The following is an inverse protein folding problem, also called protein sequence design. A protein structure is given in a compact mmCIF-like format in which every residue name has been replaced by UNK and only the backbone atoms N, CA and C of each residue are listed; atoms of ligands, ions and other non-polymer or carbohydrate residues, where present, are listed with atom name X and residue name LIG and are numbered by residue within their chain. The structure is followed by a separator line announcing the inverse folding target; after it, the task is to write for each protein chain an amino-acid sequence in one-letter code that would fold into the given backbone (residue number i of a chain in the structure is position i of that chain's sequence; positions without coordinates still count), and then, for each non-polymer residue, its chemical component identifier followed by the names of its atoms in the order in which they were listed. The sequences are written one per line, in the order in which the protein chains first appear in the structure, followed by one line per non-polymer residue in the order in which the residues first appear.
data_IF_391884372115
#
_entry.id   IF_391884372115
#
_cell.length_a   1.000
_cell.length_b   1.000
_cell.length_c   1.000
_cell.angle_alpha   90.00
_cell.angle_beta   90.00
_cell.angle_gamma   90.00
#
_symmetry.space_group_name_H-M   'P 1'
#
loop_
_entity.id
_entity.type
_entity.pdbx_description
1 polymer ?
#
# COMPACT_ATOMS: atom_id res chain seq x y z
N UNK A 1 3.14 0.52 4.42
CA UNK A 1 2.31 -0.22 5.25
C UNK A 1 1.05 0.28 5.32
N UNK A 2 -0.06 -0.49 5.43
CA UNK A 2 -1.49 -0.25 5.17
C UNK A 2 -2.11 0.04 6.44
N UNK A 3 -1.59 0.51 7.45
CA UNK A 3 -2.31 1.23 8.45
C UNK A 3 -2.67 0.38 9.96
N UNK A 4 -2.97 -1.34 9.07
CA UNK A 4 -2.80 -2.50 10.09
C UNK A 4 -1.70 -3.27 9.71
N UNK A 5 -1.18 -3.88 10.67
CA UNK A 5 -0.21 -4.75 10.49
C UNK A 5 -0.53 -5.88 11.54
N UNK A 6 -0.22 -6.85 11.29
CA UNK A 6 -0.42 -8.71 11.87
C UNK A 6 1.12 -8.60 12.69
N UNK A 7 1.38 -9.04 13.77
CA UNK A 7 2.89 -9.70 14.30
C UNK A 7 2.43 -10.60 15.31
N UNK A 8 3.67 -11.15 14.80
CA UNK A 8 3.70 -13.01 16.44
C UNK A 8 4.48 -12.38 17.28
N UNK A 9 4.65 -12.30 18.58
CA UNK A 9 5.36 -11.35 19.64
C UNK A 9 6.60 -12.65 19.90
N UNK A 10 7.68 -12.39 20.06
CA UNK A 10 8.48 -13.49 20.70
C UNK A 10 9.54 -13.98 19.46
N UNK A 11 10.56 -14.84 20.15
CA UNK A 11 11.67 -15.30 19.31
C UNK A 11 11.29 -16.71 18.30
N UNK A 12 10.03 -17.77 18.32
CA UNK A 12 9.77 -18.48 17.93
C UNK A 12 8.04 -17.67 17.17
N UNK A 13 8.39 -18.24 15.49
CA UNK A 13 6.87 -17.10 15.32
C UNK A 13 6.25 -18.68 15.12
N UNK A 14 6.32 -19.88 15.44
CA UNK A 14 5.40 -21.33 15.22
C UNK A 14 4.82 -21.18 16.66
N UNK A 15 5.10 -20.61 17.75
CA UNK A 15 4.23 -20.75 19.15
C UNK A 15 3.60 -19.56 19.22
N UNK A 16 3.63 -18.42 18.52
CA UNK A 16 2.78 -17.44 19.36
C UNK A 16 2.27 -16.96 18.43
N UNK A 17 0.58 -16.45 19.11
CA UNK A 17 -0.32 -16.19 18.70
C UNK A 17 -0.53 -14.59 17.86
N UNK A 18 -1.43 -14.53 17.19
CA UNK A 18 -1.11 -13.15 16.20
C UNK A 18 -1.50 -12.13 16.65
N UNK A 19 -1.05 -11.33 16.85
CA UNK A 19 -2.16 -10.09 17.36
C UNK A 19 -2.45 -9.03 16.00
N UNK A 20 -2.62 -7.99 16.32
CA UNK A 20 -3.38 -7.39 15.23
C UNK A 20 -3.00 -6.16 15.75
N UNK A 21 -2.33 -5.25 15.18
CA UNK A 21 -1.56 -3.81 15.31
C UNK A 21 -2.05 -2.77 14.80
N UNK A 22 -2.77 -1.11 15.44
CA UNK A 22 -3.03 -0.09 14.36
C UNK A 22 -1.88 0.14 14.76
N UNK A 23 -1.17 1.11 13.07
CA UNK A 23 -0.13 1.90 13.25
C UNK A 23 -0.16 2.93 12.22
N UNK A 24 0.40 4.48 12.21
CA UNK A 24 0.02 5.52 11.32
C UNK A 24 0.45 4.51 9.97
N UNK A 25 -0.02 4.83 8.82
CA UNK A 25 0.18 4.39 7.03
C UNK A 25 1.19 5.29 6.97
N UNK A 26 2.62 4.64 6.38
CA UNK A 26 3.78 4.78 6.03
C UNK A 26 4.54 5.49 7.26
N UNK A 27 4.37 4.62 8.40
CA UNK A 27 5.41 4.21 9.58
C UNK A 27 6.23 3.24 8.99
N UNK A 28 7.52 3.76 8.99
CA UNK A 28 8.30 1.93 8.68
C UNK A 28 9.17 1.26 9.77
N UNK A 29 9.05 0.07 9.89
CA UNK A 29 9.19 -0.74 10.86
C UNK A 29 10.36 -1.64 10.96
N UNK A 30 11.66 -1.13 11.59
CA UNK A 30 12.96 -1.69 11.50
C UNK A 30 12.76 -3.81 11.52
N UNK A 31 13.30 -3.66 10.56
CA UNK A 31 12.99 -5.50 10.67
C UNK A 31 14.76 -5.85 10.40
N UNK A 32 15.24 -6.96 10.86
CA UNK A 32 16.20 -7.46 10.36
C UNK A 32 16.48 -8.16 8.77
N UNK A 33 15.36 -8.09 7.96
CA UNK A 33 15.61 -8.84 6.70
C UNK A 33 15.20 -10.48 6.44
N UNK A 34 15.25 -11.03 7.62
CA UNK A 34 15.30 -12.25 8.25
C UNK A 34 13.97 -13.12 7.89
N UNK A 35 13.15 -13.73 6.88
CA UNK A 35 12.10 -14.32 6.29
C UNK A 35 11.93 -15.05 7.22
N UNK A 36 10.45 -15.35 7.21
CA UNK A 36 9.88 -17.28 7.65
C UNK A 36 8.49 -16.91 7.25
N UNK A 37 8.07 -18.53 5.86
CA UNK A 37 7.04 -18.96 5.90
C UNK A 37 6.26 -19.75 6.57
N UNK A 38 5.08 -19.32 7.07
CA UNK A 38 4.11 -19.91 7.72
C UNK A 38 3.21 -20.49 7.26
N UNK A 39 2.77 -21.82 8.12
CA UNK A 39 2.30 -22.95 7.73
C UNK A 39 1.10 -22.63 6.95
N UNK A 40 0.36 -21.45 6.79
CA UNK A 40 -0.77 -20.94 6.16
C UNK A 40 -0.32 -20.56 4.74
N UNK A 41 1.28 -20.18 4.22
CA UNK A 41 1.62 -19.30 3.16
C UNK A 41 1.78 -18.24 3.12
N UNK A 42 1.65 -17.80 4.37
CA UNK A 42 2.27 -16.16 5.09
C UNK A 42 3.79 -16.22 4.89
N UNK A 43 4.03 -15.20 4.18
CA UNK A 43 5.55 -14.04 4.53
C UNK A 43 5.68 -13.29 5.38
N UNK A 44 6.57 -14.04 6.73
CA UNK A 44 6.88 -12.89 8.08
C UNK A 44 8.39 -12.58 7.98
N UNK A 45 8.37 -11.00 8.58
CA UNK A 45 9.91 -11.05 8.44
C UNK A 45 9.80 -10.62 9.63
N UNK A 46 11.23 -11.09 10.32
CA UNK A 46 11.65 -10.80 12.31
C UNK A 46 12.12 -9.41 12.07
N UNK A 47 11.27 -8.92 13.00
CA UNK A 47 12.02 -7.34 13.56
C UNK A 47 13.00 -7.06 14.09
N UNK A 48 13.46 -6.56 13.99
CA UNK A 48 14.77 -5.94 14.78
C UNK A 48 14.66 -5.37 16.01
N UNK A 49 15.24 -6.32 16.78
CA UNK A 49 14.91 -6.01 18.19
C UNK A 49 15.56 -4.68 19.11
N UNK A 50 16.13 -3.82 18.39
CA UNK A 50 17.29 -2.96 18.69
C UNK A 50 16.11 -1.57 18.52
N UNK A 51 15.04 -1.87 17.99
CA UNK A 51 14.38 -0.65 17.48
C UNK A 51 12.58 -1.23 17.77
N UNK A 52 12.50 -2.07 17.67
CA UNK A 52 11.13 -3.03 17.69
C UNK A 52 10.90 -3.65 18.60
N UNK A 53 9.45 -4.33 19.55
CA UNK A 53 9.63 -4.98 20.35
C UNK A 53 9.66 -6.67 19.63
N UNK A 54 10.77 -7.68 20.35
CA UNK A 54 10.78 -8.91 19.38
C UNK A 54 9.63 -9.35 18.97
N UNK A 55 9.99 -10.13 17.50
CA UNK A 55 8.87 -10.96 16.88
C UNK A 55 8.67 -10.82 15.60
N UNK A 56 7.64 -11.06 14.89
CA UNK A 56 7.61 -11.12 13.74
C UNK A 56 6.43 -10.13 12.89
N UNK A 57 6.90 -9.91 11.79
CA UNK A 57 5.36 -9.34 10.97
C UNK A 57 5.04 -9.63 9.54
N UNK A 58 4.01 -9.92 9.46
CA UNK A 58 3.55 -10.06 8.23
C UNK A 58 3.73 -9.21 7.27
N UNK A 59 4.51 -10.00 6.40
CA UNK A 59 4.55 -9.29 4.86
C UNK A 59 3.47 -9.71 3.98
N UNK A 60 2.74 -10.69 3.82
CA UNK A 60 1.84 -10.32 2.75
C UNK A 60 1.21 -12.35 3.30
N UNK A 61 0.39 -12.23 3.17
CA UNK A 61 -0.64 -14.06 3.21
C UNK A 61 -1.87 -14.03 3.06
N UNK A 62 -2.33 -15.19 2.94
CA UNK A 62 -3.81 -15.41 2.78
C UNK A 62 -4.71 -15.60 4.03
N UNK A 63 -6.05 -15.41 4.16
CA UNK A 63 -6.80 -15.38 5.40
C UNK A 63 -6.83 -14.12 6.49
N UNK A 64 -5.93 -12.98 5.86
CA UNK A 64 -6.12 -11.66 7.07
C UNK A 64 -7.10 -10.39 6.73
N UNK A 65 -7.51 -11.06 5.42
CA UNK A 65 -8.52 -9.29 4.82
C UNK A 65 -8.68 -8.34 3.98
N UNK A 66 -7.01 -8.75 3.72
CA UNK A 66 -6.50 -7.90 3.16
C UNK A 66 -5.91 -8.48 1.41
N UNK A 67 -5.56 -7.46 0.66
CA UNK A 67 -5.59 -7.54 -0.79
C UNK A 67 -3.62 -6.71 -0.73
N UNK A 68 -2.70 -7.57 -1.30
CA UNK A 68 -1.50 -7.29 -1.84
C UNK A 68 -0.83 -7.58 -0.42
N UNK A 69 0.56 -7.04 -0.32
CA UNK A 69 1.50 -6.99 0.61
C UNK A 69 0.97 -5.76 1.81
N UNK A 70 1.13 -6.42 2.87
CA UNK A 70 0.92 -5.51 3.92
C UNK A 70 1.81 -4.45 4.61
N UNK A 71 3.33 -4.81 4.45
CA UNK A 71 4.77 -4.29 4.09
C UNK A 71 5.35 -4.30 2.78
N UNK A 72 5.94 -3.22 2.74
CA UNK A 72 7.04 -2.92 1.43
C UNK A 72 8.12 -2.66 1.71
N UNK A 73 9.40 -3.30 1.18
CA UNK A 73 10.97 -3.01 1.22
C UNK A 73 10.96 -1.32 1.34
N UNK A 74 11.18 -0.65 2.35
CA UNK A 74 11.20 1.00 2.21
C UNK A 74 12.50 1.53 0.89
N UNK A 75 13.37 0.52 0.91
CA UNK A 75 14.23 0.95 0.04
C UNK A 75 13.74 0.49 -1.41
N UNK A 76 12.82 -0.79 -1.68
CA UNK A 76 12.65 -0.81 -3.42
C UNK A 76 13.69 -1.96 -3.52
N UNK A 77 13.78 -2.95 -2.82
CA UNK A 77 14.51 -3.55 -3.03
C UNK A 77 15.05 -3.68 -4.99
N UNK A 78 16.52 -3.81 -5.10
CA UNK A 78 17.38 -4.16 -5.89
C UNK A 78 18.64 -3.45 -6.31
N UNK A 79 19.03 -2.10 -6.29
CA UNK A 79 19.93 -1.30 -6.03
C UNK A 79 20.22 -0.16 -4.64
N UNK A 80 21.27 -0.65 -4.28
CA UNK A 80 21.86 0.39 -3.16
C UNK A 80 21.79 2.10 -4.37
N UNK A 81 20.22 2.70 -3.61
CA UNK A 81 20.28 4.01 -4.26
C UNK A 81 21.66 4.69 -4.17
N UNK A 82 22.12 5.70 -4.89
CA UNK A 82 23.63 6.01 -4.77
C UNK A 82 23.62 7.58 -3.43
N UNK A 83 24.00 7.59 -2.58
CA UNK A 83 23.90 8.34 -1.49
C UNK A 83 22.89 9.43 -1.72
N UNK A 84 21.70 9.05 -1.54
CA UNK A 84 20.53 10.00 -2.22
C UNK A 84 20.08 10.52 -0.85
N UNK A 85 19.94 12.14 -0.92
CA UNK A 85 19.08 12.59 0.50
C UNK A 85 17.86 11.14 0.50
N UNK A 86 17.13 10.65 1.68
CA UNK A 86 16.22 9.95 1.70
C UNK A 86 14.96 10.39 1.40
N UNK A 87 14.36 10.02 0.73
CA UNK A 87 12.95 10.84 0.76
C UNK A 87 11.69 10.10 1.21
N UNK A 88 11.06 11.09 1.92
CA UNK A 88 10.07 10.90 3.13
C UNK A 88 9.01 10.37 1.99
N UNK A 89 8.05 8.60 2.38
CA UNK A 89 7.31 9.02 1.67
C UNK A 89 5.71 9.71 2.29
N UNK A 90 4.71 9.98 0.74
CA UNK A 90 3.72 10.60 1.54
C UNK A 90 3.00 9.61 1.34
N UNK A 91 0.93 10.02 1.93
CA UNK A 91 0.22 8.84 2.18
C UNK A 91 -0.98 10.22 1.21
N UNK A 92 -1.18 9.44 0.28
CA UNK A 92 -2.42 9.53 -0.44
C UNK A 92 -3.96 8.88 0.06
N UNK A 93 -4.79 10.04 0.13
CA UNK A 93 -6.18 8.90 0.06
C UNK A 93 -7.06 9.16 -0.96
N UNK A 94 -6.34 7.86 -2.17
CA UNK A 94 -7.60 7.53 -3.19
C UNK A 94 -8.53 7.41 -2.83
N UNK A 95 -9.85 7.66 -3.44
CA UNK A 95 -11.43 7.65 -3.22
C UNK A 95 -11.15 7.13 -4.64
N UNK A 96 -12.45 6.42 -4.57
CA UNK A 96 -13.81 5.99 -5.69
C UNK A 96 -14.52 6.69 -5.83
N UNK A 97 -14.99 7.36 -7.25
CA UNK A 97 -15.97 8.16 -7.11
C UNK A 97 -17.05 7.63 -6.76
N UNK A 98 -17.79 6.66 -6.80
CA UNK A 98 -19.15 5.89 -6.16
C UNK A 98 -19.13 5.79 -5.34
N UNK A 99 -18.18 5.59 -4.48
CA UNK A 99 -17.95 5.29 -2.95
C UNK A 99 -17.44 6.02 -1.54
N UNK A 100 -17.69 7.26 -1.14
CA UNK A 100 -17.96 8.28 -1.03
C UNK A 100 -17.12 7.64 0.28
N UNK A 101 -17.16 7.37 1.34
CA UNK A 101 -17.26 6.47 2.69
C UNK A 101 -15.64 5.60 2.64
N UNK A 102 -15.37 5.08 1.63
CA UNK A 102 -14.41 4.01 1.35
C UNK A 102 -13.18 4.59 0.69
N UNK A 103 -11.78 5.41 1.70
CA UNK A 103 -10.45 6.09 1.17
C UNK A 103 -9.76 4.73 1.45
N UNK A 104 -8.66 4.40 0.40
CA UNK A 104 -7.37 3.78 0.61
C UNK A 104 -6.23 4.88 0.85
N UNK A 105 -5.43 4.19 1.43
CA UNK A 105 -4.45 5.00 2.13
C UNK A 105 -2.98 4.16 1.24
N UNK A 106 -2.39 5.07 0.21
CA UNK A 106 -1.31 4.75 -0.22
C UNK A 106 -0.40 4.87 -0.14
N UNK A 107 0.46 4.78 0.45
CA UNK A 107 1.84 4.96 1.01
C UNK A 107 2.98 4.97 -0.06
N UNK A 108 3.39 5.93 -0.87
CA UNK A 108 4.62 6.42 -2.14
C UNK A 108 5.70 7.26 -1.61
N UNK A 109 6.62 6.93 -2.59
CA UNK A 109 7.36 7.64 -2.45
C UNK A 109 7.26 9.33 -3.51
N UNK A 110 7.78 10.32 -3.19
CA UNK A 110 7.52 11.46 -4.31
C UNK A 110 8.05 11.22 -5.34
N UNK A 111 9.27 10.55 -5.77
CA UNK A 111 10.03 9.96 -6.95
C UNK A 111 8.80 8.93 -7.94
N UNK A 112 7.85 8.63 -7.16
CA UNK A 112 7.06 7.03 -7.73
C UNK A 112 6.34 7.98 -8.47
N UNK A 113 5.47 7.18 -9.73
CA UNK A 113 5.08 7.34 -10.45
C UNK A 113 3.37 7.92 -10.02
N UNK A 114 2.68 8.31 -11.10
CA UNK A 114 1.11 8.05 -11.07
C UNK A 114 1.02 6.46 -11.41
N UNK A 115 1.94 5.85 -12.42
CA UNK A 115 1.18 4.70 -12.58
C UNK A 115 1.75 3.92 -11.65
N UNK A 116 2.93 3.93 -11.07
CA UNK A 116 2.98 2.93 -9.41
C UNK A 116 1.72 3.42 -8.83
N UNK A 117 1.06 4.69 -8.54
CA UNK A 117 0.01 4.85 -7.49
C UNK A 117 -1.27 3.86 -8.07
N UNK A 118 -1.80 3.75 -9.66
CA UNK A 118 -2.63 2.56 -10.08
C UNK A 118 -2.10 1.29 -10.06
N UNK A 119 -0.56 1.53 -9.69
CA UNK A 119 -0.38 -0.52 -9.39
C UNK A 119 -0.98 -0.56 -7.72
N UNK A 120 -0.61 0.52 -7.15
CA UNK A 120 -0.90 0.00 -5.84
C UNK A 120 -2.67 -0.13 -5.63
N UNK A 121 -3.37 0.71 -6.43
CA UNK A 121 -4.80 1.04 -6.53
C UNK A 121 -5.30 -0.88 -6.68
N UNK A 122 -4.42 -1.25 -7.86
CA UNK A 122 -4.80 -2.35 -8.91
C UNK A 122 -4.45 -3.63 -7.98
N UNK A 123 -3.71 -3.47 -6.83
CA UNK A 123 -2.93 -4.68 -5.37
C UNK A 123 -4.17 -4.42 -5.01
N UNK A 124 -4.75 -3.92 -4.69
CA UNK A 124 -5.57 -3.18 -3.19
C UNK A 124 -6.85 -3.55 -3.43
N UNK A 125 -7.53 -3.50 -4.51
CA UNK A 125 -9.08 -3.86 -5.49
C UNK A 125 -8.33 -4.50 -6.54
N UNK A 126 -9.32 -6.30 -5.65
CA UNK A 126 -9.25 -7.46 -6.48
C UNK A 126 -9.95 -6.88 -8.18
N UNK A 127 -8.75 -7.66 -9.32
CA UNK A 127 -9.40 -7.02 -10.26
C UNK A 127 -9.66 -6.24 -11.38
N UNK A 128 -9.17 -4.91 -10.56
CA UNK A 128 -8.82 -3.83 -11.27
C UNK A 128 -7.45 -4.06 -11.94
N UNK A 129 -8.04 -3.28 -13.17
CA UNK A 129 -6.48 -3.87 -14.48
C UNK A 129 -6.22 -1.70 -14.66
N UNK A 130 -4.52 -2.05 -13.88
CA UNK A 130 -3.88 -0.88 -13.92
C UNK A 130 -4.01 -0.11 -15.38
N UNK A 131 -4.16 -0.70 -16.41
CA UNK A 131 -4.32 0.38 -17.68
C UNK A 131 -5.53 0.66 -17.85
N UNK A 132 -7.13 0.43 -17.29
CA UNK A 132 -8.36 1.08 -16.62
C UNK A 132 -8.52 1.71 -15.58
N UNK A 133 -7.16 2.51 -14.85
CA UNK A 133 -7.70 3.13 -13.47
C UNK A 133 -7.20 4.34 -14.00
N UNK A 134 -8.22 5.68 -14.35
CA UNK A 134 -7.26 6.75 -14.76
C UNK A 134 -7.39 7.67 -13.54
N UNK A 135 -6.59 8.33 -13.23
CA UNK A 135 -6.42 9.22 -11.81
C UNK A 135 -6.30 10.70 -12.53
N UNK A 136 -7.46 11.63 -12.01
CA UNK A 136 -7.84 12.85 -12.52
C UNK A 136 -7.97 13.42 -10.86
N UNK A 137 -7.27 14.62 -11.42
CA UNK A 137 -7.08 16.16 -10.65
C UNK A 137 -8.87 16.87 -10.15
N UNK A 138 -9.16 16.69 -8.77
CA UNK A 138 -10.42 17.58 -8.90
C UNK A 138 -9.69 18.78 -8.76
N UNK A 139 -9.91 19.48 -9.57
CA UNK A 139 -10.23 21.34 -9.42
C UNK A 139 -11.59 21.33 -8.69
N UNK A 140 -11.09 22.02 -7.63
CA UNK A 140 -12.44 23.13 -6.90
C UNK A 140 -13.02 24.07 -7.99
N UNK A 141 -14.61 23.24 -8.34
CA UNK A 141 -15.44 23.63 -9.48
C UNK A 141 -15.74 22.54 -10.90
N UNK A 142 -15.82 21.61 -10.45
CA UNK A 142 -16.43 20.81 -11.09
C UNK A 142 -16.39 20.60 -12.58
N UNK A 143 -16.32 21.28 -13.36
CA UNK A 143 -16.16 21.19 -14.81
C UNK A 143 -15.02 20.36 -15.55
N UNK A 144 -13.63 21.00 -15.10
CA UNK A 144 -12.54 20.51 -15.95
C UNK A 144 -11.86 19.68 -14.74
N UNK A 145 -11.73 18.25 -15.38
CA UNK A 145 -11.49 17.14 -14.84
C UNK A 145 -9.88 16.91 -15.62
N UNK A 146 -8.67 17.19 -14.84
CA UNK A 146 -7.74 17.25 -16.00
C UNK A 146 -6.75 15.66 -15.52
N UNK A 147 -6.92 14.77 -16.27
CA UNK A 147 -6.28 13.40 -16.51
C UNK A 147 -4.76 13.30 -16.14
N UNK A 148 -3.96 13.03 -14.73
CA UNK A 148 -2.86 12.98 -14.86
C UNK A 148 -2.34 12.05 -15.64
N UNK A 149 -0.92 11.74 -16.61
CA UNK A 149 -0.16 11.32 -17.06
C UNK A 149 0.42 10.29 -16.52
N UNK A 150 0.63 8.96 -16.35
CA UNK A 150 1.06 7.64 -15.86
C UNK A 150 2.43 7.90 -15.32
N UNK A 151 3.66 8.48 -16.58
CA UNK A 151 4.97 8.72 -15.76
C UNK A 151 5.23 9.95 -15.23
N UNK A 152 4.18 10.73 -14.93
CA UNK A 152 4.64 11.95 -13.63
C UNK A 152 4.77 11.09 -12.70
N UNK A 153 5.96 11.84 -12.33
CA UNK A 153 5.97 11.49 -10.66
C UNK A 153 5.74 12.00 -9.89
N UNK A 154 5.13 11.96 -8.48
CA UNK A 154 4.04 12.95 -7.60
C UNK A 154 4.39 13.59 -7.36
N UNK A 155 5.50 13.84 -6.84
CA UNK A 155 6.42 15.18 -6.82
C UNK A 155 5.82 16.30 -7.60
N UNK A 156 5.91 15.86 -8.90
CA UNK A 156 5.60 16.75 -10.33
C UNK A 156 4.06 16.93 -10.60
N UNK A 157 3.29 16.31 -9.79
CA UNK A 157 1.89 16.12 -10.13
C UNK A 157 1.18 17.15 -9.19
N UNK A 158 2.19 17.86 -8.08
CA UNK A 158 1.71 18.65 -7.30
C UNK A 158 0.79 17.75 -5.95
N UNK A 159 1.43 16.43 -5.51
CA UNK A 159 0.69 15.77 -4.84
C UNK A 159 1.39 16.06 -3.75
N UNK A 160 0.90 16.15 -2.45
CA UNK A 160 1.66 15.97 -1.07
C UNK A 160 0.74 15.30 -0.22
N UNK A 161 1.51 14.86 0.65
CA UNK A 161 1.32 13.95 2.18
C UNK A 161 -0.44 14.66 2.82
N UNK A 162 -1.10 13.62 2.30
CA UNK A 162 -2.37 14.40 3.03
C UNK A 162 -3.38 14.41 1.86
N UNK A 163 -2.82 14.55 0.93
CA UNK A 163 -3.91 14.65 -0.44
C UNK A 163 -4.85 13.40 -0.68
N UNK A 164 -6.04 14.25 -1.35
CA UNK A 164 -6.95 13.03 -2.05
C UNK A 164 -6.54 12.71 -3.66
N UNK A 165 -6.89 11.90 -3.74
CA UNK A 165 -6.46 10.72 -5.50
C UNK A 165 -7.81 10.22 -5.57
N UNK A 166 -8.28 11.09 -6.89
CA UNK A 166 -9.21 10.89 -7.22
C UNK A 166 -9.44 10.04 -8.58
N UNK A 167 -9.58 8.91 -8.53
CA UNK A 167 -9.29 7.42 -9.81
C UNK A 167 -10.66 7.24 -9.86
N UNK A 168 -10.73 7.21 -11.97
CA UNK A 168 -12.04 6.60 -12.59
C UNK A 168 -11.40 5.13 -12.69
N UNK A 169 -12.47 4.31 -12.76
CA UNK A 169 -12.30 2.62 -13.57
C UNK A 169 -13.01 3.00 -15.03
N UNK A 170 -12.06 2.85 -15.67
CA UNK A 170 -13.00 2.38 -17.32
C UNK A 170 -12.91 1.23 -17.39
N UNK A 171 -12.74 0.15 -16.76
CA UNK A 171 -13.18 -1.38 -17.29
C UNK A 171 -14.38 -1.78 -17.08
N UNK A 172 -14.55 -3.02 -16.88
CA UNK A 172 -16.27 -3.16 -16.56
C UNK A 172 -16.74 -3.40 -15.33
N UNK A 173 -17.18 -2.95 -14.64
CA UNK A 173 -17.06 -3.68 -12.73
C UNK A 173 -17.13 -4.90 -12.67
N UNK A 174 -18.37 -4.91 -13.14
CA UNK A 174 -19.44 -6.59 -13.17
C UNK A 174 -18.88 -7.57 -13.43
N UNK A 175 -17.35 -7.25 -14.68
CA UNK A 175 -16.66 -8.51 -15.01
C UNK A 175 -15.34 -8.72 -14.58
N UNK A 176 -14.83 -7.56 -14.40
CA UNK A 176 -13.31 -6.81 -13.65
C UNK A 176 -13.33 -7.40 -12.28
N UNK A 177 -13.95 -6.73 -11.28
CA UNK A 177 -13.41 -6.28 -10.17
C UNK A 177 -14.52 -7.74 -9.20
N UNK A 178 -14.16 -8.44 -8.49
CA UNK A 178 -14.06 -9.45 -7.81
C UNK A 178 -14.64 -9.34 -6.85
N UNK A 179 -15.44 -8.55 -5.92
CA UNK A 179 -15.81 -8.76 -4.57
C UNK A 179 -16.03 -10.21 -4.00
N UNK A 180 -15.50 -10.50 -3.37
CA UNK A 180 -15.63 -12.05 -2.18
C UNK A 180 -17.28 -11.43 -1.56
N UNK A 181 -18.31 -12.51 -1.65
CA UNK A 181 -19.18 -12.47 -0.64
C UNK A 181 -18.96 -12.20 0.66
N UNK A 182 -18.87 -11.27 1.81
CA UNK A 182 -19.25 -10.65 2.82
C UNK A 182 -19.25 -12.35 3.66
N UNK A 183 -17.80 -12.50 4.00
CA UNK A 183 -18.17 -14.22 5.01
C UNK A 183 -18.73 -13.94 6.37
#
# INVERSE_FOLDING_TARGET
MQGIVFKKPGDDPQRSKIVRLRRKVGTRIATTGRTWMGPQGGEWVEADQTLESPGWFLIRGPGFGFYGPLLEPASGGGEAQPQGKEEQPIVLYARHPLEYEHRLQLCLRPSQTIRDAKRWLARRVPGLRVQKIEVVRQRINCIDQARIQDEVPLRDAELADGDELDYIYLGDVDKDVWFPAER
#
